data_IF_574054783268
#
_entry.id   IF_574054783268
#
_cell.length_a   1.000
_cell.length_b   1.000
_cell.length_c   1.000
_cell.angle_alpha   90.00
_cell.angle_beta   90.00
_cell.angle_gamma   90.00
#
_symmetry.space_group_name_H-M   'P 1'
#
loop_
_entity.id
_entity.type
_entity.pdbx_description
1 polymer ?
#
# COMPACT_ATOMS: atom_id res chain seq x y z
N UNK A 1 23.44 -66.76 29.40
CA UNK A 1 23.79 -64.93 29.67
C UNK A 1 23.62 -64.44 28.32
N UNK A 2 22.25 -63.44 28.50
CA UNK A 2 21.77 -63.09 27.44
C UNK A 2 21.78 -61.27 27.56
N UNK A 3 22.75 -60.08 27.21
CA UNK A 3 22.73 -59.12 27.27
C UNK A 3 21.62 -58.23 26.39
N UNK A 4 20.39 -58.24 27.16
CA UNK A 4 19.47 -57.02 26.72
C UNK A 4 20.12 -55.43 26.34
N UNK A 5 20.62 -55.40 25.10
CA UNK A 5 20.98 -53.89 24.61
C UNK A 5 19.62 -53.32 24.77
N UNK A 6 19.30 -52.16 25.54
CA UNK A 6 18.35 -51.75 25.81
C UNK A 6 18.87 -50.19 25.52
N UNK A 7 18.61 -50.21 24.02
CA UNK A 7 18.45 -49.15 22.71
C UNK A 7 17.85 -47.69 23.64
N UNK A 8 18.66 -46.54 23.76
CA UNK A 8 18.53 -45.34 24.42
C UNK A 8 17.75 -44.82 23.54
N UNK A 9 16.16 -44.58 23.19
CA UNK A 9 15.59 -43.73 22.23
C UNK A 9 15.75 -42.52 22.63
N UNK A 10 16.76 -41.88 22.26
CA UNK A 10 17.52 -40.41 21.96
C UNK A 10 16.37 -39.69 21.50
N UNK A 11 16.29 -38.23 22.48
CA UNK A 11 15.73 -37.26 22.55
C UNK A 11 15.55 -36.50 20.90
N UNK A 12 14.77 -37.13 20.13
CA UNK A 12 15.22 -36.40 18.79
C UNK A 12 13.75 -34.46 18.40
N UNK A 13 13.73 -34.80 19.56
CA UNK A 13 12.43 -33.89 19.89
C UNK A 13 13.86 -32.44 20.25
N UNK A 14 14.29 -32.38 21.19
CA UNK A 14 15.62 -31.42 21.16
C UNK A 14 16.38 -30.48 20.10
N UNK A 15 16.10 -31.51 19.10
CA UNK A 15 17.33 -30.67 18.15
C UNK A 15 16.06 -30.38 17.20
N UNK A 16 15.27 -30.77 16.78
CA UNK A 16 13.83 -30.02 16.52
C UNK A 16 13.76 -28.56 16.70
N UNK A 17 13.44 -28.34 17.94
CA UNK A 17 13.43 -27.09 19.09
C UNK A 17 14.67 -26.00 18.84
N UNK A 18 15.87 -26.68 18.35
CA UNK A 18 17.29 -25.72 17.87
C UNK A 18 17.35 -25.40 16.22
N UNK A 19 16.66 -26.13 15.61
CA UNK A 19 16.39 -25.71 14.80
C UNK A 19 15.40 -25.04 14.14
N UNK A 20 14.38 -25.15 15.15
CA UNK A 20 13.32 -24.26 14.65
C UNK A 20 13.75 -22.61 15.50
N UNK A 21 14.21 -22.70 16.68
CA UNK A 21 15.12 -21.53 17.33
C UNK A 21 15.75 -21.01 16.60
N UNK A 22 16.30 -21.23 15.81
CA UNK A 22 17.49 -20.63 14.79
C UNK A 22 16.61 -19.96 13.11
N UNK A 23 15.78 -20.61 12.94
CA UNK A 23 15.52 -20.52 11.53
C UNK A 23 14.02 -19.27 11.74
N UNK A 24 13.02 -19.26 13.22
CA UNK A 24 11.97 -18.76 13.19
C UNK A 24 12.51 -17.12 13.12
N UNK A 25 13.35 -16.88 13.78
CA UNK A 25 13.40 -15.31 13.82
C UNK A 25 13.79 -14.69 11.96
N UNK A 26 14.54 -15.75 11.29
CA UNK A 26 14.66 -15.49 10.08
C UNK A 26 13.40 -15.38 9.01
N UNK A 27 12.27 -16.59 9.58
CA UNK A 27 10.99 -16.45 9.13
C UNK A 27 9.96 -15.35 9.34
N UNK A 28 10.24 -14.87 10.72
CA UNK A 28 9.42 -13.63 11.36
C UNK A 28 9.66 -12.67 10.29
N UNK A 29 11.36 -12.31 10.52
CA UNK A 29 11.46 -11.02 9.56
C UNK A 29 10.94 -11.12 8.00
N UNK A 30 10.77 -12.13 7.44
CA UNK A 30 10.56 -12.58 5.78
C UNK A 30 8.58 -12.26 5.83
N UNK A 31 8.26 -12.94 7.08
CA UNK A 31 6.12 -12.99 6.55
C UNK A 31 6.29 -11.31 7.02
N UNK A 32 6.59 -10.22 8.19
CA UNK A 32 5.98 -9.52 8.68
C UNK A 32 6.80 -8.55 7.49
N UNK A 33 7.91 -8.49 6.89
CA UNK A 33 8.68 -8.13 5.92
C UNK A 33 7.72 -7.88 4.31
N UNK A 34 7.35 -9.28 4.31
CA UNK A 34 6.64 -9.54 3.06
C UNK A 34 4.82 -9.15 3.41
N UNK A 35 4.51 -9.29 4.37
CA UNK A 35 2.73 -8.11 4.86
C UNK A 35 3.33 -6.55 4.45
N UNK A 36 4.56 -6.21 5.06
CA UNK A 36 4.64 -5.03 5.05
C UNK A 36 4.65 -4.23 3.66
N UNK A 37 5.70 -4.82 2.65
CA UNK A 37 5.91 -4.80 1.77
C UNK A 37 4.65 -5.00 0.81
N UNK A 38 3.87 -5.87 0.91
CA UNK A 38 2.63 -5.38 -0.07
C UNK A 38 1.20 -4.35 0.53
N UNK A 39 1.38 -4.31 2.00
CA UNK A 39 0.83 -3.39 2.27
C UNK A 39 1.45 -1.85 1.60
N UNK A 40 2.89 -1.76 1.45
CA UNK A 40 3.10 -0.47 1.27
C UNK A 40 2.81 -0.49 -0.75
N UNK A 41 3.06 -1.41 -1.40
CA UNK A 41 2.64 -2.03 -2.91
C UNK A 41 1.15 -0.99 -2.79
N UNK A 42 -0.06 -2.13 -2.12
CA UNK A 42 -0.99 -2.08 -2.34
C UNK A 42 -1.75 -0.41 -1.96
N UNK A 43 -1.22 -0.22 -1.11
CA UNK A 43 -1.52 1.69 -1.09
C UNK A 43 -0.81 2.08 -2.35
N UNK A 44 0.01 1.99 -2.76
CA UNK A 44 0.29 3.37 -3.81
C UNK A 44 -0.07 2.76 -5.29
N UNK A 45 -0.73 1.89 -5.28
CA UNK A 45 -1.31 1.11 -6.54
C UNK A 45 -2.69 1.82 -6.23
N UNK A 46 -3.42 1.92 -5.05
CA UNK A 46 -5.28 2.42 -4.66
C UNK A 46 -4.70 3.64 -4.96
N UNK A 47 -3.74 4.73 -4.43
CA UNK A 47 -3.37 6.11 -4.63
C UNK A 47 -3.44 6.13 -6.48
N UNK A 48 -2.76 5.64 -7.07
CA UNK A 48 -2.06 5.73 -8.57
C UNK A 48 -3.80 5.82 -9.39
N UNK A 49 -4.19 4.27 -9.10
CA UNK A 49 -5.58 4.47 -9.63
C UNK A 49 -6.78 4.99 -9.33
N UNK A 50 -6.39 6.19 -8.22
CA UNK A 50 -7.71 6.95 -7.75
C UNK A 50 -7.50 7.83 -8.69
N UNK A 51 -5.97 8.53 -8.32
CA UNK A 51 -5.56 9.57 -9.21
C UNK A 51 -5.75 9.70 -10.72
N UNK A 52 -5.77 8.49 -11.65
CA UNK A 52 -6.01 7.97 -13.10
C UNK A 52 -7.85 8.37 -13.54
N UNK A 53 -8.53 7.71 -12.17
CA UNK A 53 -10.06 7.87 -12.42
C UNK A 53 -10.30 8.96 -12.37
N UNK A 54 -9.70 9.79 -10.90
CA UNK A 54 -10.39 11.19 -10.87
C UNK A 54 -9.72 12.83 -12.03
N UNK A 55 -8.66 12.36 -12.31
CA UNK A 55 -8.08 13.01 -13.54
C UNK A 55 -8.87 12.95 -14.91
N UNK A 56 -8.92 11.50 -14.95
CA UNK A 56 -9.89 10.86 -16.28
C UNK A 56 -11.56 11.80 -16.45
N UNK A 57 -12.42 11.80 -15.44
CA UNK A 57 -13.31 12.23 -14.99
C UNK A 57 -13.51 13.74 -15.00
N UNK A 58 -12.31 14.59 -14.32
CA UNK A 58 -12.11 15.57 -14.45
C UNK A 58 -11.84 16.51 -15.89
N UNK A 59 -11.03 15.44 -16.89
CA UNK A 59 -10.90 16.21 -17.68
C UNK A 59 -12.51 16.36 -18.83
N UNK A 60 -13.05 15.74 -18.97
CA UNK A 60 -13.80 15.45 -19.58
C UNK A 60 -14.73 16.78 -19.44
N UNK A 61 -15.53 17.39 -20.93
CA UNK A 61 -16.37 18.17 -21.37
C UNK A 61 -17.32 18.26 -20.25
N UNK A 62 -16.92 19.71 -19.69
CA UNK A 62 -18.88 20.04 -18.37
C UNK A 62 -18.68 19.01 -17.30
N UNK A 63 -17.27 18.37 -16.88
CA UNK A 63 -16.45 18.28 -15.44
C UNK A 63 -16.12 19.54 -14.81
N UNK A 64 -15.81 18.86 -13.23
CA UNK A 64 -15.30 20.29 -12.31
C UNK A 64 -13.65 18.97 -11.86
N UNK A 65 -13.35 19.84 -11.05
CA UNK A 65 -12.81 19.22 -9.59
C UNK A 65 -13.38 18.81 -8.80
N UNK A 66 -14.57 19.09 -8.65
CA UNK A 66 -15.34 18.20 -7.45
C UNK A 66 -15.69 17.01 -8.03
N UNK A 67 -16.03 17.26 -9.32
CA UNK A 67 -16.35 15.21 -9.82
C UNK A 67 -14.89 14.32 -10.38
N UNK A 68 -14.12 15.03 -10.50
CA UNK A 68 -12.48 14.50 -10.18
C UNK A 68 -12.42 14.09 -8.95
N UNK A 69 -12.56 15.19 -7.88
CA UNK A 69 -12.02 14.17 -6.69
C UNK A 69 -13.09 13.48 -5.73
N UNK A 70 -14.47 13.74 -6.20
CA UNK A 70 -15.43 12.64 -5.72
C UNK A 70 -15.39 11.11 -6.21
N UNK A 71 -14.75 10.99 -7.62
CA UNK A 71 -14.38 10.09 -8.42
C UNK A 71 -13.38 9.71 -7.69
N UNK A 72 -11.94 10.22 -7.28
CA UNK A 72 -10.43 9.40 -6.51
C UNK A 72 -11.24 9.29 -5.09
N UNK A 73 -12.00 10.11 -4.80
CA UNK A 73 -12.45 9.73 -3.19
C UNK A 73 -13.17 8.57 -3.39
N UNK A 74 -14.04 8.34 -4.13
CA UNK A 74 -14.81 6.87 -3.77
C UNK A 74 -14.13 5.38 -4.24
N UNK A 75 -13.10 5.64 -5.18
CA UNK A 75 -12.03 4.69 -4.91
C UNK A 75 -10.97 4.02 -3.78
N UNK A 76 -10.77 5.54 -3.38
CA UNK A 76 -9.93 5.12 -1.84
C UNK A 76 -10.41 4.87 -0.43
N UNK A 77 -12.53 5.10 -0.86
CA UNK A 77 -12.95 4.56 0.29
C UNK A 77 -13.16 3.26 0.29
N UNK A 78 -13.59 3.06 -1.02
CA UNK A 78 -13.87 1.27 -1.39
C UNK A 78 -12.59 0.52 -1.26
N UNK A 79 -11.18 1.10 -1.29
CA UNK A 79 -9.99 0.17 -0.91
C UNK A 79 -9.80 0.60 0.55
N UNK A 80 -10.71 1.15 1.41
CA UNK A 80 -10.24 1.58 2.85
C UNK A 80 -9.06 2.17 2.75
N UNK A 81 -8.61 2.87 1.74
CA UNK A 81 -7.37 4.04 2.30
C UNK A 81 -8.19 5.21 3.28
N UNK A 82 -7.16 5.51 4.59
CA UNK A 82 -7.46 6.12 5.60
C UNK A 82 -6.75 7.23 5.07
N UNK A 83 -6.74 8.67 5.60
CA UNK A 83 -5.89 9.46 6.10
C UNK A 83 -5.76 10.54 4.25
N UNK A 84 -6.15 10.18 3.28
CA UNK A 84 -5.81 10.72 2.07
C UNK A 84 -6.08 11.94 1.53
N UNK A 85 -5.63 12.76 1.18
CA UNK A 85 -5.43 13.94 0.46
C UNK A 85 -5.66 13.85 -1.52
N UNK A 86 -6.34 14.39 -2.12
CA UNK A 86 -6.56 14.54 -3.21
C UNK A 86 -6.49 16.05 -3.64
N UNK A 87 -5.50 16.37 -4.81
CA UNK A 87 -5.48 18.21 -4.58
C UNK A 87 -4.89 17.90 -6.41
N UNK A 88 -5.70 18.84 -7.21
CA UNK A 88 -5.60 19.13 -8.57
C UNK A 88 -4.66 20.56 -8.01
N UNK A 89 -2.98 20.30 -8.84
CA UNK A 89 -2.24 21.34 -9.06
C UNK A 89 -1.79 22.62 -9.25
N UNK A 90 -2.60 22.38 -10.79
CA UNK A 90 -2.76 23.60 -11.63
C UNK A 90 -3.77 24.26 -11.82
N UNK A 91 -4.53 24.71 -10.88
CA UNK A 91 -5.57 24.93 -10.71
C UNK A 91 -7.02 24.39 -10.66
N UNK A 92 -8.42 25.43 -11.32
CA UNK A 92 -9.58 24.54 -11.27
C UNK A 92 -9.71 24.54 -12.94
N UNK A 93 -9.91 23.19 -13.16
CA UNK A 93 -10.03 22.36 -14.54
C UNK A 93 -10.89 22.53 -15.23
N UNK A 94 -12.13 23.72 -15.09
CA UNK A 94 -12.94 24.18 -15.56
C UNK A 94 -12.26 25.40 -16.18
N UNK A 95 -11.34 26.18 -15.71
CA UNK A 95 -10.73 27.13 -16.41
C UNK A 95 -9.51 27.20 -17.21
N UNK A 96 -9.21 25.18 -17.44
CA UNK A 96 -8.08 24.92 -18.68
C UNK A 96 -8.64 24.64 -19.51
N UNK A 97 -7.94 24.89 -20.59
CA UNK A 97 -8.16 25.33 -22.19
C UNK A 97 -7.89 23.84 -22.92
N UNK A 98 -8.49 23.64 -23.80
CA UNK A 98 -8.49 21.54 -24.28
C UNK A 98 -7.45 21.99 -24.85
N UNK A 99 -6.62 20.74 -24.70
CA UNK A 99 -5.03 20.29 -25.36
C UNK A 99 -4.59 20.98 -24.40
N UNK A 100 -4.32 21.21 -23.07
CA UNK A 100 -3.25 21.42 -21.81
C UNK A 100 -3.53 20.89 -20.82
N UNK A 101 -2.42 20.43 -20.49
CA UNK A 101 -2.51 19.42 -19.05
C UNK A 101 -3.24 19.78 -18.04
N UNK A 102 -3.83 18.51 -17.34
CA UNK A 102 -4.43 18.22 -15.98
C UNK A 102 -3.80 17.25 -15.09
N UNK A 103 -3.20 18.33 -14.23
CA UNK A 103 -2.57 17.74 -13.28
C UNK A 103 -3.03 16.89 -11.44
N UNK A 104 -3.29 15.82 -11.19
CA UNK A 104 -4.01 15.62 -9.96
C UNK A 104 -2.88 15.38 -9.17
N UNK A 105 -3.44 14.88 -8.45
CA UNK A 105 -1.89 14.45 -6.63
C UNK A 105 -2.98 13.61 -5.80
N UNK A 106 -2.85 12.53 -5.75
CA UNK A 106 -3.36 12.08 -4.37
C UNK A 106 -2.03 11.32 -3.44
N UNK A 107 -2.27 11.51 -2.36
CA UNK A 107 -1.29 11.24 -1.00
C UNK A 107 -2.16 10.86 -0.05
N UNK A 108 -1.64 10.05 1.09
CA UNK A 108 -1.86 9.35 1.92
C UNK A 108 -0.83 9.02 3.05
N UNK A 109 -0.77 8.99 4.43
CA UNK A 109 0.54 8.55 5.16
C UNK A 109 0.50 6.71 5.19
N UNK A 110 1.58 6.07 5.55
CA UNK A 110 1.44 5.26 5.59
C UNK A 110 1.09 4.36 6.95
N UNK A 111 1.24 5.45 7.95
CA UNK A 111 0.88 4.49 9.48
C UNK A 111 -0.43 4.51 9.85
N UNK A 112 -1.43 5.41 9.01
CA UNK A 112 -2.64 5.38 8.55
C UNK A 112 -3.51 3.61 7.55
N UNK A 113 -2.44 3.27 7.19
CA UNK A 113 -2.77 2.68 6.06
C UNK A 113 -1.80 0.67 6.02
N UNK A 114 -1.04 0.88 7.33
CA UNK A 114 -0.34 -0.57 7.13
C UNK A 114 -0.10 -1.00 8.85
N UNK A 115 -0.32 -2.19 9.13
CA UNK A 115 0.01 -2.59 10.34
C UNK A 115 1.40 -2.29 10.80
N UNK A 116 2.29 -2.52 10.51
CA UNK A 116 3.36 -1.99 11.49
C UNK A 116 4.23 -0.66 11.32
N UNK A 117 3.41 0.12 10.40
CA UNK A 117 4.85 1.47 10.12
C UNK A 117 4.00 2.54 11.75
N UNK A 118 4.52 3.02 12.08
CA UNK A 118 4.16 4.33 13.44
C UNK A 118 4.68 3.47 14.78
N UNK A 119 5.22 2.31 14.40
CA UNK A 119 5.72 1.37 15.51
C UNK A 119 7.12 0.70 15.78
N UNK A 120 6.96 0.36 14.21
CA UNK A 120 8.64 0.30 13.86
C UNK A 120 9.52 0.25 12.38
N UNK A 121 8.60 0.85 11.91
CA UNK A 121 8.82 1.22 10.61
C UNK A 121 8.56 3.20 10.22
N UNK A 122 9.24 4.01 10.09
CA UNK A 122 8.83 5.37 9.92
C UNK A 122 7.97 5.65 9.29
N UNK A 123 7.03 6.45 9.41
CA UNK A 123 5.67 6.90 8.75
C UNK A 123 6.38 7.54 7.88
N UNK A 124 5.68 7.40 6.11
CA UNK A 124 5.96 7.96 5.02
C UNK A 124 4.48 8.33 4.55
N UNK A 125 4.46 10.02 3.55
CA UNK A 125 3.49 10.17 2.97
C UNK A 125 3.83 9.29 1.55
N UNK A 126 2.87 8.40 0.86
CA UNK A 126 3.00 8.27 -0.57
C UNK A 126 2.22 8.99 -1.01
N UNK A 127 2.55 9.95 -2.00
CA UNK A 127 2.19 10.23 -3.06
C UNK A 127 1.88 9.58 -4.49
N UNK A 128 1.23 9.89 -5.34
CA UNK A 128 0.78 9.66 -7.21
C UNK A 128 0.38 10.54 -7.65
N UNK A 129 0.98 11.04 -8.52
CA UNK A 129 0.43 12.03 -9.32
C UNK A 129 0.64 11.86 -10.88
N UNK A 130 -1.06 12.11 -11.40
CA UNK A 130 -0.91 11.41 -12.83
C UNK A 130 -1.31 13.00 -13.51
N UNK A 131 -1.34 12.72 -14.99
CA UNK A 131 -1.23 14.13 -15.77
C UNK A 131 -2.03 13.55 -17.00
N UNK A 132 -2.98 13.82 -17.33
CA UNK A 132 -3.94 14.13 -18.70
C UNK A 132 -4.60 15.29 -19.38
N UNK A 133 -4.33 15.26 -20.55
CA UNK A 133 -4.93 16.47 -21.71
C UNK A 133 -6.33 16.46 -21.68
N UNK A 134 -6.40 17.86 -21.49
CA UNK A 134 -7.93 18.11 -21.39
C UNK A 134 -8.53 18.14 -22.26
N UNK A 135 -9.90 17.35 -22.28
CA UNK A 135 -10.87 16.61 -23.99
C UNK A 135 -11.82 17.80 -24.36
#
# INVERSE_FOLDING_TARGET
>A
MLIRSRRKQTNRRGVATVELAVCLPVLVLLVFGAIEASSFIFLKQSLNVAAYEGVREAVRVGSSNGNGQNRAENILNARSVNDFNVAFLNGDVSAIDRGEDVVIEVSAPTNSNSPLVGQFIPNRTLTARVVMVKE
#
